data_IF_270983731963
#
_entry.id   IF_270983731963
#
_cell.length_a   1.000
_cell.length_b   1.000
_cell.length_c   1.000
_cell.angle_alpha   90.00
_cell.angle_beta   90.00
_cell.angle_gamma   90.00
#
_symmetry.space_group_name_H-M   'P 1'
#
loop_
_entity.id
_entity.type
_entity.pdbx_description
1 polymer ?
#
# COMPACT_ATOMS: atom_id res chain seq x y z
N UNK A 1 21.95 12.19 -37.19
CA UNK A 1 21.63 13.24 -36.18
C UNK A 1 20.02 13.41 -36.34
N UNK A 2 19.24 13.32 -36.99
CA UNK A 2 18.06 13.59 -36.63
C UNK A 2 17.10 12.65 -35.97
N UNK A 3 17.22 11.18 -36.41
CA UNK A 3 16.94 10.08 -35.09
C UNK A 3 17.14 10.28 -33.68
N UNK A 4 18.55 10.77 -33.61
CA UNK A 4 18.75 10.86 -32.02
C UNK A 4 18.26 12.23 -31.46
N UNK A 5 17.89 12.91 -32.54
CA UNK A 5 17.00 14.25 -31.77
C UNK A 5 15.80 13.73 -31.35
N UNK A 6 14.95 13.44 -32.38
CA UNK A 6 13.74 12.78 -32.27
C UNK A 6 13.43 11.90 -30.98
N UNK A 7 14.56 10.61 -30.30
CA UNK A 7 14.49 9.82 -29.29
C UNK A 7 15.15 10.94 -28.09
N UNK A 8 15.76 12.23 -28.23
CA UNK A 8 15.79 13.13 -27.10
C UNK A 8 14.43 13.57 -26.75
N UNK A 9 13.64 13.77 -27.82
CA UNK A 9 12.64 14.93 -27.65
C UNK A 9 11.34 13.45 -27.31
N UNK A 10 11.39 12.68 -27.80
CA UNK A 10 10.31 11.23 -27.26
C UNK A 10 10.88 10.82 -25.41
N UNK A 11 11.82 11.12 -24.99
CA UNK A 11 12.35 10.64 -23.90
C UNK A 11 11.94 11.92 -23.20
N UNK A 12 11.64 13.20 -23.48
CA UNK A 12 11.36 14.44 -22.57
C UNK A 12 10.16 14.24 -22.00
N UNK A 13 9.30 13.21 -23.09
CA UNK A 13 7.56 13.22 -22.96
C UNK A 13 6.97 12.24 -21.76
N UNK A 14 8.72 11.28 -21.41
CA UNK A 14 8.33 10.52 -20.39
C UNK A 14 7.46 11.25 -18.98
N UNK A 15 6.66 10.73 -18.68
CA UNK A 15 5.35 10.69 -18.12
C UNK A 15 5.68 9.98 -16.85
N UNK A 16 6.69 10.52 -15.72
CA UNK A 16 6.88 10.20 -14.60
C UNK A 16 5.75 10.39 -13.45
N UNK A 17 5.04 11.51 -13.33
CA UNK A 17 3.88 11.48 -12.99
C UNK A 17 2.73 10.37 -13.21
N UNK A 18 2.72 10.28 -14.15
CA UNK A 18 1.52 8.85 -13.87
C UNK A 18 2.12 7.95 -13.56
N UNK A 19 3.67 7.46 -13.46
CA UNK A 19 4.13 6.67 -12.75
C UNK A 19 4.08 6.47 -11.43
N UNK A 20 4.14 7.94 -10.76
CA UNK A 20 4.13 8.20 -9.00
C UNK A 20 2.61 8.04 -8.90
N UNK A 21 1.64 8.55 -9.82
CA UNK A 21 0.31 7.88 -9.52
C UNK A 21 -0.70 6.35 -9.27
N UNK A 22 0.55 5.73 -10.00
CA UNK A 22 -0.02 4.14 -10.19
C UNK A 22 0.67 3.56 -8.42
N UNK A 23 1.76 4.12 -8.03
CA UNK A 23 2.29 3.89 -6.63
C UNK A 23 1.48 4.25 -5.73
N UNK A 24 0.97 6.37 -6.03
CA UNK A 24 -0.04 6.03 -4.70
C UNK A 24 -1.69 5.64 -4.67
N UNK A 25 -1.48 4.86 -5.33
CA UNK A 25 -3.18 4.13 -5.70
C UNK A 25 -2.76 2.70 -5.46
N UNK A 26 -1.51 1.87 -5.49
CA UNK A 26 -1.21 0.80 -4.57
C UNK A 26 -1.81 0.79 -3.00
N UNK A 27 -1.83 2.04 -1.92
CA UNK A 27 -2.48 1.68 -1.17
C UNK A 27 -3.87 1.02 -1.22
N UNK A 28 -4.14 1.15 -2.27
CA UNK A 28 -5.88 0.56 -2.22
C UNK A 28 -5.91 -0.63 -2.88
N UNK A 29 -4.89 -1.73 -3.31
CA UNK A 29 -4.83 -2.82 -3.61
C UNK A 29 -4.42 -4.05 -2.28
N UNK A 30 -4.72 -5.22 -3.18
CA UNK A 30 -4.45 -6.25 -1.95
C UNK A 30 -2.67 -6.20 -1.69
N UNK A 31 -2.46 -6.18 -0.24
CA UNK A 31 -0.98 -6.44 0.16
C UNK A 31 0.18 -6.91 -0.88
N UNK A 32 -0.61 -8.40 -1.14
CA UNK A 32 0.25 -9.03 -2.32
C UNK A 32 0.66 -8.60 -3.45
N UNK A 33 -0.35 -8.13 -4.05
CA UNK A 33 -0.65 -7.46 -5.32
C UNK A 33 0.66 -6.01 -5.50
N UNK A 34 0.52 -5.60 -4.33
CA UNK A 34 1.29 -4.04 -3.79
C UNK A 34 2.28 -4.28 -4.08
N UNK A 35 3.34 -4.94 -3.17
CA UNK A 35 4.65 -5.33 -3.76
C UNK A 35 5.00 -5.17 -4.79
N UNK A 36 4.37 -6.11 -5.87
CA UNK A 36 5.11 -6.34 -6.71
C UNK A 36 4.50 -5.85 -7.74
N UNK A 37 3.61 -4.16 -8.00
CA UNK A 37 3.64 -3.03 -8.65
C UNK A 37 4.28 -1.99 -8.35
N UNK A 38 4.72 -1.90 -7.46
CA UNK A 38 6.14 -1.31 -7.24
C UNK A 38 7.20 -1.97 -7.31
N UNK A 39 7.90 -3.22 -7.12
CA UNK A 39 8.64 -3.52 -8.54
C UNK A 39 8.91 -3.40 -9.76
N UNK A 40 7.39 -3.79 -10.37
CA UNK A 40 6.92 -3.36 -12.06
C UNK A 40 6.97 -1.43 -12.00
N UNK A 41 6.89 -0.86 -11.37
CA UNK A 41 7.28 0.70 -11.47
C UNK A 41 8.64 0.56 -11.25
N UNK A 42 9.29 0.17 -10.80
CA UNK A 42 10.90 0.61 -10.02
C UNK A 42 11.89 -0.11 -11.27
N UNK A 43 10.99 -1.21 -11.65
CA UNK A 43 12.49 -1.67 -12.31
C UNK A 43 11.73 -0.94 -14.14
N UNK A 44 10.54 -0.77 -14.13
CA UNK A 44 10.49 0.08 -15.48
C UNK A 44 11.05 1.89 -15.45
N UNK A 45 11.03 2.56 -14.45
CA UNK A 45 12.01 3.54 -14.40
C UNK A 45 13.22 3.28 -14.37
N UNK A 46 13.91 2.47 -14.10
CA UNK A 46 15.20 1.85 -13.93
C UNK A 46 15.64 1.48 -15.43
N UNK A 47 14.59 1.20 -16.35
CA UNK A 47 15.20 1.07 -17.66
C UNK A 47 15.03 2.44 -18.69
N UNK A 48 13.98 2.99 -18.34
CA UNK A 48 13.84 4.03 -18.76
C UNK A 48 14.85 5.20 -18.60
N UNK A 49 15.95 5.16 -17.84
CA UNK A 49 16.80 5.60 -16.76
C UNK A 49 17.92 5.49 -17.61
N UNK A 50 18.26 3.90 -17.95
CA UNK A 50 19.71 3.43 -19.32
C UNK A 50 19.53 3.83 -20.36
N UNK A 51 18.28 4.17 -20.99
CA UNK A 51 17.29 4.46 -22.36
C UNK A 51 17.94 5.88 -22.22
N UNK A 52 17.61 6.86 -21.15
CA UNK A 52 18.21 7.86 -20.99
C UNK A 52 19.37 8.49 -21.39
N UNK A 53 20.03 7.70 -20.03
CA UNK A 53 21.71 7.60 -19.62
C UNK A 53 22.39 7.53 -21.27
N UNK A 54 22.10 6.15 -22.13
CA UNK A 54 22.43 5.92 -23.41
C UNK A 54 22.57 6.97 -24.23
N UNK A 55 21.24 7.59 -24.58
CA UNK A 55 20.73 8.83 -25.38
C UNK A 55 21.82 10.24 -24.93
N UNK A 56 21.91 10.40 -23.63
CA UNK A 56 23.11 11.27 -23.97
C UNK A 56 24.31 11.30 -23.78
N UNK A 57 24.73 10.22 -23.42
CA UNK A 57 25.85 9.05 -23.82
C UNK A 57 26.19 9.46 -25.16
N UNK A 58 25.18 9.01 -26.47
CA UNK A 58 25.01 9.61 -27.85
C UNK A 58 24.97 10.97 -28.39
N UNK A 59 24.82 12.10 -27.50
CA UNK A 59 24.83 13.34 -27.67
C UNK A 59 26.36 14.04 -27.26
N UNK A 60 26.96 13.48 -26.42
CA UNK A 60 28.26 13.69 -25.79
C UNK A 60 29.47 13.63 -26.84
N UNK A 61 29.19 13.15 -27.78
CA UNK A 61 30.57 12.84 -28.45
C UNK A 61 30.94 13.95 -29.50
N UNK A 62 32.25 14.31 -29.78
CA UNK A 62 32.78 15.38 -30.23
C UNK A 62 32.27 15.46 -31.78
N UNK A 63 32.14 14.33 -32.24
CA UNK A 63 31.42 14.36 -33.69
C UNK A 63 30.07 14.77 -34.10
N UNK A 64 29.38 14.62 -33.02
CA UNK A 64 27.94 14.75 -32.95
C UNK A 64 27.76 16.30 -32.79
N UNK A 65 28.84 17.04 -31.94
CA UNK A 65 28.60 18.53 -31.93
C UNK A 65 28.96 19.41 -33.29
N UNK A 66 30.01 18.58 -33.93
CA UNK A 66 30.23 19.24 -35.67
C UNK A 66 29.24 18.70 -36.46
N UNK A 67 28.01 18.40 -35.86
CA UNK A 67 27.19 17.91 -36.91
C UNK A 67 25.93 19.15 -36.79
N UNK A 68 25.69 19.62 -36.12
CA UNK A 68 24.90 20.77 -35.53
C UNK A 68 25.28 21.73 -36.04
N UNK A 69 24.03 22.86 -36.73
CA UNK A 69 24.20 24.22 -36.79
C UNK A 69 24.42 25.28 -35.37
N UNK A 70 24.86 26.79 -35.67
CA UNK A 70 24.98 27.49 -34.62
C UNK A 70 23.18 27.33 -34.29
N UNK A 71 22.40 27.60 -34.64
CA UNK A 71 21.13 27.47 -34.49
C UNK A 71 20.63 26.30 -33.23
N UNK A 72 21.13 25.34 -34.14
CA UNK A 72 20.83 23.70 -33.64
C UNK A 72 21.19 23.70 -31.84
N UNK A 73 22.56 23.60 -31.90
CA UNK A 73 23.05 23.76 -30.47
C UNK A 73 22.87 24.25 -29.30
N UNK A 74 22.23 25.15 -28.99
CA UNK A 74 21.97 25.93 -28.24
C UNK A 74 20.35 24.78 -27.45
N UNK A 75 19.82 24.77 -28.82
CA UNK A 75 18.31 24.06 -28.31
C UNK A 75 18.95 22.43 -27.81
N UNK A 76 19.83 21.90 -28.45
CA UNK A 76 20.03 20.45 -28.03
C UNK A 76 20.80 20.80 -26.56
N UNK A 77 21.63 21.64 -26.11
CA UNK A 77 22.29 21.92 -25.09
C UNK A 77 20.83 21.91 -23.58
N UNK A 78 20.16 22.89 -23.82
CA UNK A 78 19.39 22.83 -23.16
C UNK A 78 18.01 21.80 -23.19
N UNK A 79 17.56 20.60 -24.19
CA UNK A 79 17.47 19.58 -24.03
C UNK A 79 17.60 18.61 -23.66
N UNK A 80 19.22 18.51 -23.74
CA UNK A 80 19.84 17.91 -22.82
C UNK A 80 20.26 17.91 -21.24
N UNK A 81 20.26 19.45 -20.77
CA UNK A 81 19.75 19.12 -19.49
C UNK A 81 18.77 19.17 -19.24
N UNK A 82 17.70 19.20 -19.31
CA UNK A 82 16.11 19.03 -18.92
C UNK A 82 16.04 17.42 -19.03
N UNK A 83 16.80 16.77 -19.87
CA UNK A 83 16.99 15.33 -19.86
C UNK A 83 17.68 14.71 -18.95
N UNK A 84 18.66 15.25 -18.03
CA UNK A 84 19.32 15.31 -17.24
C UNK A 84 18.65 15.14 -16.04
N UNK A 85 17.94 16.47 -15.81
CA UNK A 85 17.40 16.96 -14.64
C UNK A 85 16.09 15.30 -14.50
N UNK A 86 15.66 14.99 -15.60
CA UNK A 86 14.52 14.21 -15.85
C UNK A 86 15.44 12.81 -15.31
N UNK A 87 16.18 12.75 -15.67
CA UNK A 87 17.19 11.68 -15.42
C UNK A 87 17.12 11.13 -13.76
N UNK A 88 17.86 12.50 -13.19
CA UNK A 88 18.23 12.78 -11.69
C UNK A 88 17.00 12.13 -11.06
N UNK A 89 15.55 12.67 -11.48
CA UNK A 89 14.25 12.37 -10.76
C UNK A 89 13.44 11.06 -11.03
N UNK A 90 13.87 10.28 -12.08
CA UNK A 90 13.77 8.95 -12.52
C UNK A 90 14.76 8.16 -11.43
N UNK A 91 15.83 8.06 -11.62
CA UNK A 91 16.11 7.59 -10.67
C UNK A 91 16.12 7.81 -9.02
N UNK A 92 15.96 9.12 -8.74
CA UNK A 92 15.92 9.32 -6.92
C UNK A 92 13.95 8.81 -6.79
N UNK A 93 13.62 8.83 -7.89
CA UNK A 93 12.07 7.87 -7.83
C UNK A 93 12.29 6.11 -7.35
N UNK A 94 13.01 6.03 -8.49
CA UNK A 94 13.48 4.14 -8.47
C UNK A 94 14.42 3.60 -7.29
N UNK A 95 14.72 4.61 -6.43
CA UNK A 95 15.53 3.62 -5.49
C UNK A 95 14.80 4.13 -4.16
N UNK A 96 13.81 5.34 -4.20
CA UNK A 96 12.93 5.87 -3.37
C UNK A 96 11.86 4.26 -2.74
N UNK A 97 11.21 4.03 -4.56
CA UNK A 97 10.58 3.01 -3.97
C UNK A 97 11.38 1.94 -3.77
N UNK A 98 12.32 1.61 -4.32
CA UNK A 98 13.17 0.01 -4.01
C UNK A 98 13.05 0.07 -2.05
N UNK A 99 13.30 1.22 -1.45
CA UNK A 99 13.83 1.24 -0.26
C UNK A 99 12.58 1.61 0.67
N UNK A 100 11.70 2.00 -0.09
CA UNK A 100 9.94 2.40 0.87
C UNK A 100 9.41 1.19 0.43
N UNK A 101 9.43 0.21 -0.39
CA UNK A 101 8.52 -0.86 -0.84
C UNK A 101 8.41 -1.76 0.73
N UNK A 102 9.07 -1.92 1.47
CA UNK A 102 7.97 -2.60 2.44
C UNK A 102 7.63 -1.48 2.91
N UNK A 103 7.68 -0.71 3.28
CA UNK A 103 6.90 0.43 4.57
C UNK A 103 5.62 0.58 3.14
N UNK A 104 5.49 0.78 2.09
CA UNK A 104 4.10 1.08 0.81
C UNK A 104 3.53 -0.42 1.48
N UNK A 105 3.88 -1.67 1.77
CA UNK A 105 3.81 -3.10 1.40
C UNK A 105 3.06 -3.24 2.62
N UNK A 106 3.39 -2.75 3.62
CA UNK A 106 2.64 -2.54 5.00
C UNK A 106 1.82 -1.49 5.90
N UNK A 107 1.87 -0.34 4.73
CA UNK A 107 0.67 0.81 4.69
C UNK A 107 -0.58 0.17 3.91
N UNK A 108 -0.20 -0.81 3.31
CA UNK A 108 -1.35 -1.49 2.50
C UNK A 108 -2.10 -2.27 3.21
N UNK A 109 -1.64 -3.37 3.88
CA UNK A 109 -1.79 -4.10 5.30
C UNK A 109 -3.26 -3.13 6.09
N UNK A 110 -2.12 -2.18 6.45
CA UNK A 110 -2.82 -1.21 7.57
C UNK A 110 -4.14 -0.77 7.33
N UNK A 111 -4.36 -0.75 5.75
CA UNK A 111 -5.71 -0.06 4.83
C UNK A 111 -6.42 -0.65 4.30
N UNK A 112 -6.04 -1.84 3.97
CA UNK A 112 -7.09 -2.94 3.59
C UNK A 112 -8.25 -3.39 4.14
N UNK A 113 -8.94 -2.86 2.96
CA UNK A 113 -10.74 -3.09 3.26
C UNK A 113 -11.25 -4.10 3.77
N UNK A 114 -10.32 -5.52 3.30
CA UNK A 114 -10.27 -6.90 4.05
C UNK A 114 -9.33 -7.35 5.12
N UNK A 115 -9.49 -7.16 6.31
CA UNK A 115 -7.99 -7.52 7.37
C UNK A 115 -8.11 -8.91 7.14
N UNK A 116 -7.27 -9.71 7.63
CA UNK A 116 -6.85 -11.38 7.69
C UNK A 116 -5.69 -11.55 8.85
N UNK A 117 -5.55 -12.97 8.94
CA UNK A 117 -4.46 -12.95 10.26
C UNK A 117 -3.31 -12.80 9.76
N UNK A 118 -2.88 -13.14 8.51
CA UNK A 118 -1.51 -13.05 8.13
C UNK A 118 -0.43 -11.51 8.26
N UNK A 119 -1.72 -10.39 8.02
CA UNK A 119 -1.95 -9.10 7.79
C UNK A 119 -1.47 -8.65 9.18
N UNK A 120 -2.12 -8.89 10.13
CA UNK A 120 -2.15 -9.09 11.45
C UNK A 120 -0.97 -9.27 12.23
N UNK A 121 -0.44 -10.53 12.00
CA UNK A 121 0.71 -11.10 12.06
C UNK A 121 1.73 -10.62 11.81
N UNK A 122 2.25 -9.86 10.33
CA UNK A 122 2.93 -9.65 10.26
C UNK A 122 3.07 -8.06 10.74
N UNK A 123 1.85 -7.16 10.57
CA UNK A 123 1.53 -6.20 11.64
C UNK A 123 2.16 -6.56 12.97
N UNK A 124 2.09 -6.88 13.85
CA UNK A 124 2.42 -7.79 15.48
C UNK A 124 3.98 -7.84 15.33
N UNK A 125 4.78 -8.45 14.12
CA UNK A 125 5.97 -8.78 14.45
C UNK A 125 6.88 -7.45 13.92
N UNK A 126 6.30 -6.48 12.88
CA UNK A 126 6.99 -5.78 12.77
C UNK A 126 6.46 -4.48 13.66
N UNK A 127 6.17 -4.48 14.66
CA UNK A 127 5.55 -3.18 15.82
C UNK A 127 5.13 -2.23 15.28
N UNK A 128 4.04 -2.50 14.20
CA UNK A 128 3.16 -1.45 13.35
C UNK A 128 2.09 -1.49 13.79
N UNK A 129 1.91 -1.70 15.46
CA UNK A 129 0.42 -1.36 15.90
C UNK A 129 0.93 -1.05 17.24
N UNK A 130 -0.47 -0.04 17.74
CA UNK A 130 -0.76 0.46 18.76
C UNK A 130 -0.81 -0.85 19.85
N UNK A 131 -0.22 -0.56 21.06
CA UNK A 131 -0.62 -1.45 22.15
C UNK A 131 -2.44 -1.19 22.23
N UNK A 132 -2.61 -2.69 22.22
CA UNK A 132 -4.06 -3.00 22.18
C UNK A 132 -4.91 -2.72 23.01
N UNK A 133 -6.36 -2.21 23.12
CA UNK A 133 -7.25 -1.60 23.83
C UNK A 133 -7.95 -2.96 24.97
N UNK A 134 -7.97 -3.12 25.89
CA UNK A 134 -8.76 -3.51 26.55
C UNK A 134 -9.82 -4.62 25.99
N UNK A 135 -10.38 -5.87 25.95
CA UNK A 135 -11.54 -6.36 25.61
C UNK A 135 -12.72 -5.67 26.30
N UNK A 136 -13.72 -5.82 25.39
CA UNK A 136 -15.30 -5.28 26.40
C UNK A 136 -16.23 -6.13 25.18
N UNK A 137 -16.42 -6.69 26.69
CA UNK A 137 -17.93 -7.24 26.24
C UNK A 137 -19.20 -6.54 25.66
N UNK A 138 -19.40 -7.58 24.56
CA UNK A 138 -20.76 -6.56 23.82
C UNK A 138 -21.96 -6.49 24.48
N UNK A 139 -22.62 -7.44 25.46
CA UNK A 139 -23.42 -7.61 26.00
C UNK A 139 -23.56 -8.06 27.49
N UNK A 140 -22.72 -7.37 28.00
CA UNK A 140 -22.74 -7.03 29.60
C UNK A 140 -21.65 -8.12 30.19
N UNK A 141 -21.17 -8.18 31.07
CA UNK A 141 -20.39 -9.14 31.92
C UNK A 141 -21.05 -9.98 32.89
N UNK A 142 -20.61 -10.93 33.29
CA UNK A 142 -19.93 -12.23 31.95
C UNK A 142 -20.68 -12.09 30.60
N UNK A 143 -19.41 -11.96 29.45
CA UNK A 143 -20.14 -12.13 27.76
C UNK A 143 -20.04 -13.43 27.25
N UNK A 144 -20.64 -13.69 26.44
CA UNK A 144 -20.07 -14.85 25.22
C UNK A 144 -19.14 -14.24 23.83
N UNK A 145 -19.48 -12.80 23.86
CA UNK A 145 -18.80 -11.81 22.96
C UNK A 145 -18.31 -10.60 23.13
N UNK A 146 -16.98 -10.86 22.75
CA UNK A 146 -16.33 -9.51 23.05
C UNK A 146 -15.54 -8.77 21.62
N UNK A 147 -15.25 -7.64 21.64
CA UNK A 147 -14.63 -6.78 21.20
C UNK A 147 -13.31 -5.98 21.29
N UNK A 148 -12.05 -6.30 20.92
CA UNK A 148 -11.02 -5.45 20.48
C UNK A 148 -10.54 -4.53 19.72
N UNK A 149 -10.46 -3.69 19.98
CA UNK A 149 -9.67 -2.39 19.12
C UNK A 149 -8.22 -2.61 18.67
N UNK A 150 -7.86 -2.71 17.73
CA UNK A 150 -6.39 -2.68 16.99
C UNK A 150 -5.81 -1.25 16.27
N UNK A 151 -5.19 -0.61 16.74
CA UNK A 151 -4.84 0.69 16.14
C UNK A 151 -3.51 0.53 15.03
N UNK A 152 -3.55 0.73 13.93
CA UNK A 152 -2.25 0.18 13.58
C UNK A 152 -1.71 1.74 13.98
N UNK A 153 0.06 1.67 13.27
CA UNK A 153 0.35 3.28 13.26
C UNK A 153 0.51 4.04 12.39
N UNK A 154 0.97 5.28 12.41
CA UNK A 154 0.46 6.35 11.30
C UNK A 154 1.57 5.38 9.88
N UNK A 155 0.84 6.13 8.70
CA UNK A 155 1.22 5.23 7.75
C UNK A 155 2.83 6.53 7.39
N UNK A 156 3.33 5.64 6.59
CA UNK A 156 5.02 6.16 5.80
C UNK A 156 4.71 7.87 5.30
N UNK A 157 3.21 8.21 4.76
CA UNK A 157 2.85 9.45 4.61
C UNK A 157 2.51 10.76 5.61
N UNK A 158 2.59 10.09 7.07
CA UNK A 158 1.77 10.70 8.29
C UNK A 158 0.22 10.86 8.22
N UNK A 159 -0.35 9.57 7.72
CA UNK A 159 -1.61 10.06 8.31
C UNK A 159 -1.74 8.40 8.88
N UNK A 160 -2.74 8.83 9.73
CA UNK A 160 -3.64 7.79 10.50
C UNK A 160 -4.67 6.97 10.00
N UNK A 161 -4.04 5.60 10.15
CA UNK A 161 -5.12 4.53 9.45
C UNK A 161 -6.66 4.33 10.03
N UNK A 162 -7.37 3.90 9.58
CA UNK A 162 -9.02 3.74 10.55
C UNK A 162 -8.43 2.77 11.38
N UNK A 163 -8.77 2.37 12.40
CA UNK A 163 -8.77 0.61 13.11
C UNK A 163 -9.25 -0.22 12.57
N UNK A 164 -8.93 -1.39 13.31
CA UNK A 164 -9.38 -2.63 12.79
C UNK A 164 -10.31 -3.38 14.13
N UNK A 165 -11.11 -3.91 13.86
CA UNK A 165 -11.82 -4.83 15.00
C UNK A 165 -11.70 -6.63 15.47
N UNK A 166 -11.17 -6.76 16.46
CA UNK A 166 -11.07 -7.95 16.96
C UNK A 166 -12.40 -8.63 17.55
N UNK A 167 -13.36 -9.53 16.81
CA UNK A 167 -14.50 -10.09 17.29
C UNK A 167 -13.72 -11.30 18.16
N UNK A 168 -13.94 -11.44 19.78
CA UNK A 168 -13.75 -12.61 20.41
C UNK A 168 -15.34 -13.70 20.62
N UNK A 169 -15.36 -14.85 20.44
CA UNK A 169 -16.39 -15.60 20.47
C UNK A 169 -15.87 -16.67 21.76
N UNK A 170 -16.51 -17.04 22.41
CA UNK A 170 -16.41 -18.01 23.65
C UNK A 170 -17.22 -18.88 23.94
N UNK A 171 -17.34 -19.75 24.39
CA UNK A 171 -18.36 -21.06 24.66
C UNK A 171 -19.40 -21.06 25.05
N UNK A 172 -18.62 -20.28 26.81
CA UNK A 172 -18.82 -19.91 27.89
C UNK A 172 -19.12 -18.75 28.13
N UNK A 173 -19.75 -17.84 29.36
CA UNK A 173 -19.58 -16.81 29.43
C UNK A 173 -18.81 -16.40 30.46
N UNK A 174 -17.33 -15.57 30.23
CA UNK A 174 -16.37 -14.91 30.59
C UNK A 174 -16.38 -13.32 31.44
N UNK A 175 -15.35 -13.23 32.17
CA UNK A 175 -15.26 -11.51 32.39
C UNK A 175 -13.71 -11.07 30.91
N UNK A 176 -14.31 -10.13 30.89
CA UNK A 176 -13.43 -9.64 29.61
C UNK A 176 -11.57 -9.80 30.06
N UNK A 177 -11.85 -9.71 31.37
CA UNK A 177 -10.55 -9.85 32.17
C UNK A 177 -9.87 -11.08 32.16
N UNK A 178 -10.12 -12.21 32.13
CA UNK A 178 -10.14 -13.40 32.76
C UNK A 178 -9.86 -13.84 30.89
N UNK A 179 -9.85 -13.40 29.39
CA UNK A 179 -9.81 -13.76 28.12
C UNK A 179 -8.70 -14.16 28.51
N UNK A 180 -7.53 -13.59 28.53
CA UNK A 180 -6.08 -14.00 28.32
C UNK A 180 -5.71 -15.40 28.95
N UNK A 181 -6.32 -15.70 29.71
CA UNK A 181 -6.04 -17.24 30.67
C UNK A 181 -6.72 -18.23 30.07
N UNK A 182 -7.56 -18.53 28.79
CA UNK A 182 -8.64 -19.57 28.51
C UNK A 182 -7.98 -20.52 27.32
N UNK A 183 -7.94 -21.03 27.40
CA UNK A 183 -7.65 -22.34 26.55
C UNK A 183 -8.39 -21.91 25.41
N UNK A 184 -7.42 -22.36 24.42
CA UNK A 184 -8.29 -22.48 22.58
C UNK A 184 -9.17 -22.81 22.56
N UNK A 185 -9.67 -23.91 23.47
CA UNK A 185 -10.87 -25.29 23.04
C UNK A 185 -11.88 -24.06 23.69
N UNK A 186 -11.50 -23.00 24.40
CA UNK A 186 -12.85 -21.97 24.82
C UNK A 186 -13.41 -21.08 23.28
N UNK A 187 -12.65 -20.61 22.87
CA UNK A 187 -13.23 -19.35 21.76
C UNK A 187 -13.69 -20.41 20.71
N UNK A 188 -14.85 -19.88 19.90
CA UNK A 188 -15.86 -21.29 19.38
C UNK A 188 -15.71 -20.07 17.71
N UNK A 189 -15.02 -19.20 17.78
CA UNK A 189 -14.38 -17.98 16.40
C UNK A 189 -13.34 -16.95 17.33
N UNK A 190 -12.65 -16.36 16.63
CA UNK A 190 -12.39 -15.09 16.32
C UNK A 190 -12.07 -14.88 14.96
N UNK A 191 -12.08 -13.55 15.05
CA UNK A 191 -12.02 -12.79 13.71
C UNK A 191 -11.63 -11.21 13.13
N UNK A 192 -11.38 -11.02 12.12
CA UNK A 192 -11.15 -9.58 12.39
C UNK A 192 -12.37 -8.96 11.49
N UNK A 193 -12.88 -7.45 11.37
CA UNK A 193 -12.86 -6.34 10.93
C UNK A 193 -12.24 -5.12 10.23
N UNK A 194 -12.47 -4.91 9.62
CA UNK A 194 -12.70 -3.56 9.02
C UNK A 194 -12.97 -2.30 9.82
N UNK A 195 -12.78 -1.07 10.04
CA UNK A 195 -13.70 0.07 11.27
C UNK A 195 -15.20 0.27 10.47
N UNK A 196 -15.23 0.05 8.82
CA UNK A 196 -16.18 0.46 8.17
C UNK A 196 -17.40 -0.97 8.90
N UNK A 197 -16.96 -2.01 8.23
CA UNK A 197 -17.59 -3.46 8.70
C UNK A 197 -17.84 -3.89 10.10
N UNK A 198 -17.41 -3.16 11.26
CA UNK A 198 -17.62 -3.65 12.51
C UNK A 198 -19.08 -3.52 13.15
N UNK A 199 -19.48 -2.75 12.44
CA UNK A 199 -21.41 -2.20 12.90
C UNK A 199 -22.67 -3.28 11.86
N UNK A 200 -21.70 -4.03 10.97
CA UNK A 200 -22.70 -5.02 9.94
C UNK A 200 -22.97 -6.18 10.89
N UNK A 201 -24.22 -6.40 10.87
CA UNK A 201 -24.57 -7.76 11.59
C UNK A 201 -25.52 -8.35 10.14
N UNK A 202 -25.85 -9.25 10.11
CA UNK A 202 -26.48 -10.33 9.41
C UNK A 202 -28.17 -10.18 9.14
N UNK A 203 -28.66 -9.32 10.29
CA UNK A 203 -30.12 -8.10 9.78
C UNK A 203 -30.14 -7.11 9.54
N UNK A 204 -28.80 -6.47 9.34
CA UNK A 204 -28.52 -5.18 9.17
C UNK A 204 -28.38 -5.76 7.53
N UNK A 205 -27.29 -6.82 6.92
CA UNK A 205 -27.16 -7.17 5.43
C UNK A 205 -28.55 -7.80 5.22
N UNK A 206 -29.42 -8.09 5.81
CA UNK A 206 -30.76 -9.02 4.98
C UNK A 206 -31.36 -7.85 4.78
N UNK A 207 -31.60 -6.71 5.74
CA UNK A 207 -32.13 -5.57 5.48
C UNK A 207 -32.01 -4.44 4.51
N UNK A 208 -30.63 -4.16 3.90
CA UNK A 208 -29.66 -3.60 3.18
C UNK A 208 -30.45 -4.29 2.22
N UNK A 209 -30.04 -5.86 1.63
CA UNK A 209 -30.37 -6.47 0.84
C UNK A 209 -31.74 -6.41 0.29
N UNK A 210 -32.95 -5.91 1.20
CA UNK A 210 -34.13 -6.19 0.85
C UNK A 210 -34.82 -4.61 0.50
N UNK A 211 -33.83 -3.22 0.83
CA UNK A 211 -33.96 -2.33 0.59
C UNK A 211 -33.24 -1.79 -1.05
N UNK A 212 -32.71 -2.87 -1.48
CA UNK A 212 -32.03 -2.83 -3.27
C UNK A 212 -30.56 -1.71 -2.85
N UNK A 213 -30.13 -2.06 -1.59
CA UNK A 213 -28.94 -1.00 -1.40
C UNK A 213 -28.10 -2.48 -1.86
N UNK A 214 -27.20 -2.02 -2.47
CA UNK A 214 -25.49 -2.64 -2.82
C UNK A 214 -24.94 -3.44 -1.63
N UNK A 215 -25.38 -4.58 -1.89
CA UNK A 215 -24.68 -5.79 -0.86
C UNK A 215 -23.53 -5.41 -0.33
N UNK A 216 -23.30 -5.06 0.85
CA UNK A 216 -22.00 -4.39 1.25
C UNK A 216 -21.33 -6.26 1.71
N UNK A 217 -19.85 -6.07 0.98
CA UNK A 217 -19.49 -7.68 1.12
C UNK A 217 -18.18 -7.32 2.41
N UNK A 218 -19.15 -8.15 3.36
CA UNK A 218 -18.31 -8.27 4.64
C UNK A 218 -17.63 -9.57 4.83
N UNK A 219 -16.07 -8.96 4.21
CA UNK A 219 -15.28 -9.94 4.97
C UNK A 219 -14.89 -10.10 6.15
N UNK A 220 -14.89 -11.15 7.03
CA UNK A 220 -14.17 -11.38 8.53
C UNK A 220 -12.79 -12.48 8.32
N UNK A 221 -11.90 -11.58 8.35
CA UNK A 221 -10.39 -12.16 8.69
C UNK A 221 -10.88 -13.51 9.32
N UNK A 222 -10.70 -14.71 9.34
CA UNK A 222 -10.76 -15.44 10.88
C UNK A 222 -9.71 -15.48 11.09
N UNK A 223 -9.63 -15.65 12.22
CA UNK A 223 -8.51 -15.51 13.42
C UNK A 223 -8.17 -16.94 14.22
N UNK A 224 -7.07 -17.58 14.18
CA UNK A 224 -6.85 -18.46 15.42
C UNK A 224 -6.70 -18.06 16.81
N UNK A 225 -7.56 -19.25 17.21
CA UNK A 225 -7.85 -18.52 18.64
C UNK A 225 -6.54 -18.59 19.50
N UNK A 226 -4.86 -18.51 19.11
CA UNK A 226 -3.75 -17.81 19.48
C UNK A 226 -3.40 -16.76 18.91
N UNK A 227 -4.02 -16.25 18.14
CA UNK A 227 -3.91 -14.97 18.04
C UNK A 227 -3.51 -13.94 19.13
#
# INVERSE_FOLDING_TARGET
MTERLKRLDELLQFDLAGQQSVVSQVRQMKPEEAGKVVDDVAQYLRAQAIEMQTCLAGLQGRNVRLLLTSTQLPKVHERTDQLKGLLNMVLGQANALNEGKAGITTDCMKTYAFPAQKYLEHLCNADELMPPEAPVALRGEPGKLFEMKLQPKMLVNGAMPSPMWVHIHTSRPVMARNLEGLADSEFTACHVKSNEQRGYNREREEADARSGREKVIIHRGELTPAF
#
